data_IF_422382371777
#
_entry.id   IF_422382371777
#
_cell.length_a   1.000
_cell.length_b   1.000
_cell.length_c   1.000
_cell.angle_alpha   90.00
_cell.angle_beta   90.00
_cell.angle_gamma   90.00
#
_symmetry.space_group_name_H-M   'P 1'
#
loop_
_entity.id
_entity.type
_entity.pdbx_description
1 polymer ?
#
# COMPACT_ATOMS: atom_id res chain seq x y z
N UNK A 1 -17.75 18.30 -34.34
CA UNK A 1 -17.57 17.65 -33.31
C UNK A 1 -17.75 15.68 -33.50
N UNK A 2 -18.91 15.25 -33.15
CA UNK A 2 -19.01 13.63 -33.47
C UNK A 2 -18.79 13.35 -34.89
N UNK A 3 -19.32 14.05 -35.41
CA UNK A 3 -18.69 13.61 -37.48
C UNK A 3 -16.94 13.88 -37.93
N UNK A 4 -16.80 14.75 -37.11
CA UNK A 4 -14.98 14.80 -36.99
C UNK A 4 -14.13 13.67 -36.35
N UNK A 5 -14.77 13.37 -35.24
CA UNK A 5 -14.29 12.27 -34.76
C UNK A 5 -14.17 10.74 -35.06
N UNK A 6 -15.45 10.64 -35.89
CA UNK A 6 -15.17 9.54 -36.57
C UNK A 6 -14.52 9.48 -38.28
N UNK A 7 -14.08 10.40 -38.15
CA UNK A 7 -13.14 10.22 -39.87
C UNK A 7 -12.09 9.17 -39.36
N UNK A 8 -11.14 8.32 -40.29
CA UNK A 8 -10.27 7.38 -40.00
C UNK A 8 -8.95 7.58 -39.09
N UNK A 9 -8.75 9.03 -39.66
CA UNK A 9 -7.59 9.52 -39.01
C UNK A 9 -7.49 9.93 -37.64
N UNK A 10 -8.65 9.82 -37.05
CA UNK A 10 -9.65 10.36 -35.73
C UNK A 10 -9.27 9.01 -34.75
N UNK A 11 -10.06 8.43 -35.36
CA UNK A 11 -10.06 6.50 -35.41
C UNK A 11 -8.58 6.25 -35.09
N UNK A 12 -8.12 6.10 -35.82
CA UNK A 12 -6.29 6.02 -35.91
C UNK A 12 -5.66 6.36 -34.59
N UNK A 13 -5.97 7.47 -34.45
CA UNK A 13 -5.37 8.07 -33.27
C UNK A 13 -5.85 7.82 -31.74
N UNK A 14 -7.42 7.33 -31.80
CA UNK A 14 -7.75 6.84 -30.45
C UNK A 14 -7.58 5.81 -30.12
N UNK A 15 -7.23 4.83 -31.36
CA UNK A 15 -6.82 3.20 -30.95
C UNK A 15 -5.37 3.28 -30.58
N UNK A 16 -4.22 4.54 -31.27
CA UNK A 16 -2.79 4.17 -30.59
C UNK A 16 -3.01 5.52 -29.14
N UNK A 17 -3.66 6.22 -28.67
CA UNK A 17 -3.99 6.96 -27.62
C UNK A 17 -4.55 5.38 -26.51
N UNK A 18 -5.35 4.69 -26.57
CA UNK A 18 -6.32 3.70 -25.90
C UNK A 18 -4.76 2.27 -26.22
N UNK A 19 -4.19 2.52 -27.21
CA UNK A 19 -3.45 1.18 -26.84
C UNK A 19 -2.02 2.17 -25.63
N UNK A 20 -1.61 3.24 -25.85
CA UNK A 20 -0.95 4.07 -24.76
C UNK A 20 -1.00 3.80 -23.57
N UNK A 21 -2.20 4.52 -23.61
CA UNK A 21 -3.23 4.34 -22.17
C UNK A 21 -3.17 2.89 -21.54
N UNK A 22 -3.52 1.65 -22.33
CA UNK A 22 -3.29 0.60 -21.35
C UNK A 22 -1.68 0.17 -21.41
N UNK A 23 -0.77 0.74 -22.07
CA UNK A 23 0.46 0.52 -21.52
C UNK A 23 0.46 1.24 -20.22
N UNK A 24 0.58 2.14 -19.80
CA UNK A 24 0.75 2.98 -19.22
C UNK A 24 -0.07 2.29 -18.04
N UNK A 25 -1.33 1.83 -18.11
CA UNK A 25 -1.95 1.52 -17.06
C UNK A 25 -1.28 -0.05 -16.50
N UNK A 26 -0.90 -0.49 -17.42
CA UNK A 26 -0.29 -1.78 -16.67
C UNK A 26 1.17 -1.40 -15.98
N UNK A 27 1.87 -0.30 -16.58
CA UNK A 27 3.10 0.02 -16.28
C UNK A 27 2.82 0.42 -14.39
N UNK A 28 1.57 0.97 -14.64
CA UNK A 28 1.20 1.99 -12.97
C UNK A 28 0.70 0.68 -12.20
N UNK A 29 0.18 -0.18 -12.37
CA UNK A 29 -0.23 -1.44 -11.48
C UNK A 29 0.67 -1.81 -11.01
N UNK A 30 2.15 -2.53 -12.02
CA UNK A 30 3.57 -3.44 -12.09
C UNK A 30 4.16 -2.51 -10.83
N UNK A 31 4.16 -1.06 -11.03
CA UNK A 31 4.64 -0.13 -9.86
C UNK A 31 4.29 -0.26 -8.68
N UNK A 32 2.74 0.02 -8.60
CA UNK A 32 2.23 -0.28 -7.51
C UNK A 32 2.09 -1.56 -6.72
N UNK A 33 2.38 -2.32 -7.32
CA UNK A 33 2.55 -4.08 -7.12
C UNK A 33 4.02 -4.14 -6.55
N UNK A 34 5.30 -3.42 -7.36
CA UNK A 34 6.74 -3.74 -7.09
C UNK A 34 6.27 -2.87 -5.45
N UNK A 35 5.75 -1.60 -5.65
CA UNK A 35 5.71 -0.70 -4.24
C UNK A 35 5.57 -1.49 -2.78
N UNK A 36 4.20 -2.48 -3.23
CA UNK A 36 3.96 -3.01 -1.95
C UNK A 36 5.16 -4.39 -1.55
N UNK A 37 5.55 -4.93 -3.04
CA UNK A 37 7.02 -6.09 -2.35
C UNK A 37 7.92 -5.35 -1.52
N UNK A 38 8.72 -4.07 -2.28
CA UNK A 38 9.66 -3.13 -1.30
C UNK A 38 8.87 -2.96 0.29
N UNK A 39 7.87 -2.62 0.01
CA UNK A 39 6.91 -2.40 1.34
C UNK A 39 6.98 -3.25 2.81
N UNK A 40 6.15 -4.23 1.99
CA UNK A 40 6.87 -5.42 2.42
C UNK A 40 7.79 -5.96 2.88
N UNK A 41 9.04 -5.98 2.23
CA UNK A 41 10.29 -6.22 2.32
C UNK A 41 11.05 -5.34 3.35
N UNK A 42 10.99 -3.89 3.98
CA UNK A 42 11.53 -3.06 4.14
C UNK A 42 10.15 -3.23 6.26
N UNK A 43 9.27 -3.91 5.93
CA UNK A 43 8.52 -4.10 7.14
C UNK A 43 8.67 -5.18 7.73
N UNK A 44 9.30 -6.56 7.21
CA UNK A 44 9.93 -7.53 7.74
C UNK A 44 11.33 -7.45 8.41
N UNK A 45 12.63 -6.54 7.26
CA UNK A 45 13.81 -6.08 7.85
C UNK A 45 13.47 -5.43 8.90
N UNK A 46 12.68 -4.24 8.83
CA UNK A 46 12.52 -3.31 9.97
C UNK A 46 12.08 -4.49 11.84
N UNK A 47 10.68 -5.28 11.50
CA UNK A 47 10.51 -5.86 12.37
C UNK A 47 12.09 -7.46 12.78
N UNK A 48 12.38 -7.82 11.98
CA UNK A 48 13.87 -8.10 12.38
C UNK A 48 15.06 -7.36 13.25
N UNK A 49 14.91 -6.25 12.72
CA UNK A 49 15.59 -5.25 13.82
C UNK A 49 15.14 -4.96 15.42
N UNK A 50 13.82 -5.20 15.35
CA UNK A 50 13.31 -4.33 16.49
C UNK A 50 14.08 -5.71 17.61
N UNK A 51 13.92 -4.99 19.16
CA UNK A 51 14.43 -5.70 19.71
C UNK A 51 13.87 -6.81 20.29
N UNK A 52 14.45 -7.92 20.21
CA UNK A 52 13.75 -9.47 20.38
C UNK A 52 14.11 -9.51 21.73
N UNK A 53 12.86 -9.48 22.72
CA UNK A 53 12.99 -9.94 24.28
C UNK A 53 12.20 -11.09 24.53
N UNK A 54 12.43 -11.62 25.49
CA UNK A 54 11.92 -12.78 26.55
C UNK A 54 10.39 -12.37 26.51
N UNK A 55 9.85 -13.85 26.07
CA UNK A 55 8.35 -13.42 26.10
C UNK A 55 7.88 -12.96 27.40
N UNK A 56 8.44 -13.79 28.47
CA UNK A 56 8.10 -13.35 29.99
C UNK A 56 8.51 -11.88 30.49
N UNK A 57 9.10 -11.03 29.41
CA UNK A 57 9.45 -9.57 29.53
C UNK A 57 8.42 -8.67 29.10
N UNK A 58 7.08 -9.46 27.90
CA UNK A 58 6.79 -8.81 27.16
C UNK A 58 4.84 -9.17 27.59
N UNK A 59 4.39 -10.39 27.77
CA UNK A 59 3.30 -10.63 28.21
C UNK A 59 3.24 -11.59 29.70
N UNK A 60 2.55 -11.52 30.35
CA UNK A 60 2.21 -12.23 31.53
C UNK A 60 1.24 -13.28 31.17
N UNK A 61 1.47 -14.69 31.99
CA UNK A 61 0.25 -15.62 31.02
C UNK A 61 -1.18 -15.13 32.23
N UNK A 62 -2.70 -15.36 31.32
CA UNK A 62 -3.33 -14.66 31.83
C UNK A 62 -3.23 -13.11 31.76
N UNK A 63 -2.84 -12.19 31.33
CA UNK A 63 -2.54 -10.80 31.30
C UNK A 63 -3.58 -10.13 30.61
N UNK A 64 -3.92 -8.93 30.41
CA UNK A 64 -3.99 -8.43 28.58
C UNK A 64 -3.23 -8.27 27.70
N UNK A 65 -3.68 -8.41 26.54
CA UNK A 65 -2.67 -8.32 25.27
C UNK A 65 -1.54 -6.78 25.51
N UNK A 66 -0.87 -6.88 25.12
CA UNK A 66 0.36 -5.84 24.95
C UNK A 66 -0.10 -4.34 24.09
N UNK A 67 -0.39 -3.40 24.19
CA UNK A 67 -0.57 -2.51 23.01
C UNK A 67 0.15 -2.35 22.07
N UNK A 68 1.58 -2.30 22.22
CA UNK A 68 2.46 -3.38 21.11
C UNK A 68 2.61 -4.43 20.97
N UNK A 69 2.04 -5.31 21.11
CA UNK A 69 2.42 -6.52 21.46
C UNK A 69 2.78 -7.29 19.77
N UNK A 70 1.56 -6.36 18.95
CA UNK A 70 1.68 -6.82 17.43
C UNK A 70 2.63 -6.55 16.73
N UNK A 71 3.36 -5.86 17.33
CA UNK A 71 4.76 -5.13 16.74
C UNK A 71 6.33 -6.06 17.51
N UNK A 72 5.87 -6.20 18.41
CA UNK A 72 7.30 -7.47 19.36
C UNK A 72 7.73 -8.66 18.44
N UNK A 73 8.84 -8.87 18.40
CA UNK A 73 9.31 -10.32 18.57
C UNK A 73 9.86 -10.56 19.99
N UNK A 74 9.21 -11.68 19.74
CA UNK A 74 9.83 -12.55 21.04
C UNK A 74 10.53 -14.16 21.22
N UNK A 75 10.87 -14.18 22.12
CA UNK A 75 12.10 -15.77 22.07
C UNK A 75 11.46 -16.41 23.85
N UNK A 76 10.82 -17.31 23.27
CA UNK A 76 10.92 -18.25 24.36
C UNK A 76 11.74 -19.90 24.27
N UNK A 77 12.05 -20.73 25.62
CA UNK A 77 12.25 -22.06 25.75
C UNK A 77 11.23 -22.58 26.42
N UNK A 78 11.29 -23.48 26.10
CA UNK A 78 10.04 -24.98 26.66
C UNK A 78 10.14 -26.26 25.44
N UNK A 79 8.68 -26.50 25.53
CA UNK A 79 8.46 -27.69 25.67
C UNK A 79 7.05 -28.17 23.99
N UNK A 80 6.80 -28.87 22.96
CA UNK A 80 5.31 -28.97 22.79
C UNK A 80 4.50 -29.67 23.60
N UNK A 81 3.28 -29.45 23.81
CA UNK A 81 2.42 -30.65 23.92
C UNK A 81 1.70 -31.37 23.14
N UNK A 82 2.69 -32.71 22.66
CA UNK A 82 2.43 -33.17 21.46
C UNK A 82 1.34 -33.46 21.01
N UNK A 83 0.09 -34.34 21.69
CA UNK A 83 -0.97 -34.61 21.24
C UNK A 83 -2.29 -33.59 21.61
N UNK A 84 -1.77 -32.40 21.71
CA UNK A 84 -2.97 -31.23 21.20
C UNK A 84 -2.53 -30.16 20.52
N UNK A 85 -2.11 -30.51 19.41
CA UNK A 85 -1.73 -29.37 18.42
C UNK A 85 -3.19 -30.30 17.68
N UNK A 86 -3.58 -28.76 17.03
CA UNK A 86 -4.89 -27.86 16.44
C UNK A 86 -4.41 -27.82 15.17
N UNK A 87 -5.61 -27.38 14.32
CA UNK A 87 -5.57 -27.30 12.81
C UNK A 87 -6.86 -26.11 12.99
N UNK A 88 -6.46 -24.93 12.48
CA UNK A 88 -7.31 -23.66 12.27
C UNK A 88 -7.01 -23.66 10.38
N UNK A 89 -8.53 -24.32 10.32
CA UNK A 89 -9.01 -24.26 8.88
C UNK A 89 -9.32 -22.90 8.27
N UNK A 90 -9.90 -22.45 6.93
CA UNK A 90 -10.03 -21.61 6.32
C UNK A 90 -9.31 -20.88 6.35
N UNK A 91 -8.02 -20.56 6.54
CA UNK A 91 -7.02 -20.26 5.98
C UNK A 91 -5.96 -19.67 4.75
N UNK A 92 -5.53 -18.82 4.01
CA UNK A 92 -5.13 -18.70 3.36
C UNK A 92 -3.68 -18.37 3.24
N UNK A 93 -3.01 -18.94 2.08
CA UNK A 93 -1.51 -18.56 1.94
C UNK A 93 -1.20 -18.69 0.54
N UNK A 94 -0.08 -17.79 0.29
CA UNK A 94 -0.08 -17.28 -1.44
C UNK A 94 -1.01 -17.80 -2.47
N UNK A 95 -2.64 -17.52 -2.17
CA UNK A 95 -3.64 -17.44 -2.66
C UNK A 95 -4.52 -19.19 -2.72
N UNK A 96 -3.79 -20.24 -1.87
CA UNK A 96 -4.00 -21.22 -1.39
C UNK A 96 -4.63 -20.97 -0.29
N UNK A 97 -6.19 -22.05 -0.46
CA UNK A 97 -6.70 -21.69 1.21
C UNK A 97 -6.43 -23.58 1.61
N UNK A 98 -5.92 -23.69 2.90
CA UNK A 98 -5.90 -24.74 3.80
C UNK A 98 -5.63 -24.57 5.40
N UNK A 99 -4.96 -24.89 5.84
CA UNK A 99 -5.14 -25.16 7.28
C UNK A 99 -3.90 -24.09 7.90
N UNK A 100 -3.63 -23.70 9.18
CA UNK A 100 -2.57 -23.68 9.89
C UNK A 100 -2.17 -24.04 11.28
N UNK A 101 -1.70 -25.15 11.33
CA UNK A 101 -0.90 -26.07 12.57
C UNK A 101 -0.68 -24.83 13.50
N UNK A 102 -1.04 -25.67 14.68
CA UNK A 102 -1.11 -24.60 15.78
C UNK A 102 -0.70 -25.41 16.74
N UNK A 103 0.32 -25.64 17.68
CA UNK A 103 0.80 -26.64 18.39
C UNK A 103 0.96 -25.97 19.94
N UNK A 104 0.82 -26.06 20.81
CA UNK A 104 0.56 -25.73 22.51
C UNK A 104 2.14 -26.22 22.88
N UNK A 105 2.60 -25.03 23.13
CA UNK A 105 4.22 -24.63 23.76
C UNK A 105 4.10 -24.50 25.19
N UNK A 106 4.19 -24.96 26.00
CA UNK A 106 4.77 -24.88 27.77
C UNK A 106 5.97 -24.19 27.70
N UNK A 107 6.20 -23.06 27.90
CA UNK A 107 6.70 -22.44 28.28
C UNK A 107 7.66 -22.09 29.64
N UNK A 108 9.22 -22.75 29.84
CA UNK A 108 10.55 -22.81 30.62
C UNK A 108 10.21 -21.77 31.74
N UNK A 109 9.99 -21.68 33.32
CA UNK A 109 10.11 -20.68 34.06
C UNK A 109 8.65 -20.63 34.25
N UNK A 110 7.94 -20.74 33.28
CA UNK A 110 6.37 -20.30 33.89
C UNK A 110 5.49 -21.18 34.04
N UNK A 111 5.74 -22.31 32.93
CA UNK A 111 5.28 -23.39 33.12
C UNK A 111 3.58 -23.21 32.19
N UNK A 112 3.46 -22.25 32.01
CA UNK A 112 2.01 -21.49 31.47
C UNK A 112 2.17 -22.01 29.70
N UNK A 113 1.15 -22.14 29.03
CA UNK A 113 1.14 -23.09 27.33
C UNK A 113 0.80 -21.63 26.83
N UNK A 114 1.81 -21.38 25.45
CA UNK A 114 1.37 -20.45 24.33
C UNK A 114 1.05 -20.93 23.05
N UNK A 115 -0.02 -20.67 22.35
CA UNK A 115 -0.53 -21.47 20.86
C UNK A 115 1.02 -20.98 20.07
N UNK A 116 1.28 -21.77 19.38
CA UNK A 116 2.48 -21.36 18.43
C UNK A 116 1.72 -22.16 17.00
N UNK A 117 2.03 -20.99 15.98
CA UNK A 117 1.42 -21.07 14.64
C UNK A 117 2.43 -21.60 14.00
N UNK A 118 2.97 -22.63 14.07
CA UNK A 118 4.27 -23.06 13.53
C UNK A 118 4.15 -22.95 11.81
N UNK A 119 3.42 -23.60 11.40
CA UNK A 119 3.36 -23.29 9.70
C UNK A 119 1.99 -23.15 8.96
N UNK A 120 1.88 -23.70 8.10
CA UNK A 120 0.64 -23.89 7.00
C UNK A 120 0.85 -24.92 6.09
N UNK A 121 -0.39 -26.06 6.02
CA UNK A 121 -0.50 -26.85 5.23
C UNK A 121 -1.43 -27.00 4.07
N UNK A 122 -1.87 -27.50 3.20
CA UNK A 122 -2.97 -27.39 1.89
C UNK A 122 -4.03 -28.39 2.27
N UNK A 123 -3.42 -29.45 3.26
CA UNK A 123 -4.16 -30.47 3.44
C UNK A 123 -3.96 -30.96 4.75
N UNK A 124 -4.90 -31.33 5.85
CA UNK A 124 -4.83 -31.26 7.31
C UNK A 124 -4.36 -32.73 7.63
N UNK A 125 -4.36 -33.63 6.43
CA UNK A 125 -3.66 -34.99 6.85
C UNK A 125 -2.03 -35.07 6.19
N UNK A 126 -1.62 -33.89 5.99
CA UNK A 126 -0.41 -33.13 6.10
C UNK A 126 0.19 -32.67 7.16
N UNK A 127 -0.65 -32.05 8.30
CA UNK A 127 -0.15 -31.55 9.17
C UNK A 127 1.39 -32.55 10.20
N UNK A 128 2.68 -32.54 9.83
CA UNK A 128 3.39 -33.13 10.50
C UNK A 128 3.22 -32.57 12.21
N UNK A 129 3.90 -33.39 13.44
CA UNK A 129 4.16 -33.86 14.68
C UNK A 129 4.40 -32.24 14.98
N UNK A 130 4.32 -31.76 16.19
CA UNK A 130 5.24 -30.95 16.70
C UNK A 130 6.86 -31.52 17.20
N UNK A 131 7.71 -30.93 17.11
CA UNK A 131 9.07 -31.67 17.85
C UNK A 131 9.18 -31.78 19.07
N UNK A 132 9.56 -33.23 19.20
CA UNK A 132 10.03 -33.65 20.80
C UNK A 132 10.83 -33.10 21.56
N UNK A 133 11.25 -32.95 22.46
CA UNK A 133 12.29 -32.25 23.55
C UNK A 133 12.12 -30.39 23.74
N UNK A 134 12.97 -30.24 24.30
CA UNK A 134 13.22 -28.89 24.73
C UNK A 134 13.60 -27.80 23.14
N UNK A 135 12.84 -27.10 22.78
CA UNK A 135 12.87 -26.68 21.88
C UNK A 135 13.08 -24.45 21.91
N UNK A 136 14.07 -23.68 21.33
CA UNK A 136 13.92 -22.32 21.06
C UNK A 136 13.18 -21.93 20.19
N UNK A 137 11.83 -21.08 20.51
CA UNK A 137 10.92 -20.53 19.85
C UNK A 137 11.95 -18.82 20.02
N UNK A 138 11.93 -18.88 18.41
CA UNK A 138 11.54 -16.91 18.26
C UNK A 138 10.53 -16.79 17.49
N UNK A 139 9.63 -15.86 17.46
CA UNK A 139 8.48 -15.52 16.48
C UNK A 139 8.23 -14.26 16.72
N UNK A 140 6.81 -13.77 16.35
CA UNK A 140 5.82 -12.54 16.37
C UNK A 140 5.05 -12.79 17.14
N UNK A 141 4.48 -11.91 18.36
CA UNK A 141 3.66 -12.22 18.90
C UNK A 141 2.05 -11.56 18.53
N UNK A 142 0.87 -12.08 18.62
CA UNK A 142 0.20 -11.64 18.14
C UNK A 142 -1.58 -11.85 19.23
N UNK A 143 -2.50 -11.02 19.09
CA UNK A 143 -3.94 -11.41 19.84
C UNK A 143 -4.01 -12.64 20.03
N UNK A 144 -4.92 -12.80 21.04
CA UNK A 144 -6.51 -14.08 20.41
C UNK A 144 -7.50 -13.11 19.42
N UNK A 145 -7.48 -14.84 18.50
CA UNK A 145 -8.87 -13.89 17.70
C UNK A 145 -10.36 -14.12 18.10
N UNK A 146 -11.32 -13.49 17.50
CA UNK A 146 -12.46 -13.60 17.74
C UNK A 146 -13.16 -14.71 17.33
N UNK A 147 -13.92 -15.43 18.44
CA UNK A 147 -14.33 -16.73 18.82
C UNK A 147 -15.22 -16.79 17.12
N UNK A 148 -15.22 -18.32 16.49
CA UNK A 148 -16.19 -18.39 15.77
C UNK A 148 -17.07 -19.49 16.01
N UNK A 149 -18.33 -19.99 14.86
CA UNK A 149 -18.98 -21.14 15.14
C UNK A 149 -18.05 -22.65 14.36
N UNK A 150 -17.61 -23.75 15.47
CA UNK A 150 -17.42 -25.08 15.07
C UNK A 150 -17.75 -25.46 14.53
N UNK A 151 -18.87 -25.35 13.96
CA UNK A 151 -20.36 -26.65 13.54
C UNK A 151 -19.78 -27.24 12.36
N UNK A 152 -19.67 -28.71 12.37
CA UNK A 152 -19.12 -29.50 11.00
C UNK A 152 -18.10 -29.41 10.67
N UNK A 153 -17.24 -28.84 11.66
CA UNK A 153 -15.78 -29.70 11.81
C UNK A 153 -15.35 -30.32 12.89
N UNK A 154 -14.19 -31.44 12.04
CA UNK A 154 -13.55 -32.61 13.14
C UNK A 154 -13.16 -32.49 14.74
N UNK A 155 -12.75 -32.90 15.37
CA UNK A 155 -11.80 -32.58 16.67
C UNK A 155 -10.69 -32.29 15.89
N UNK A 156 -10.00 -31.46 16.91
CA UNK A 156 -9.04 -30.58 16.68
C UNK A 156 -8.95 -29.57 15.60
N UNK A 157 -9.99 -30.03 14.80
CA UNK A 157 -9.87 -28.58 13.90
C UNK A 157 -11.29 -27.50 13.99
N UNK A 158 -10.63 -26.13 13.84
CA UNK A 158 -11.12 -24.95 14.39
C UNK A 158 -11.23 -23.92 13.32
N UNK A 159 -11.94 -22.95 13.12
CA UNK A 159 -11.82 -21.57 12.24
C UNK A 159 -11.02 -20.36 13.26
N UNK A 160 -11.12 -20.38 14.26
CA UNK A 160 -10.35 -19.24 14.85
C UNK A 160 -9.53 -19.85 15.61
N UNK A 161 -8.31 -19.25 16.19
CA UNK A 161 -7.17 -18.84 17.64
C UNK A 161 -7.79 -18.47 19.13
N UNK A 162 -9.24 -19.14 19.36
CA UNK A 162 -9.67 -18.46 20.09
C UNK A 162 -9.26 -19.25 21.54
N UNK A 163 -8.25 -18.12 21.93
CA UNK A 163 -8.02 -18.87 23.40
C UNK A 163 -8.81 -18.77 24.84
N UNK A 164 -10.02 -18.40 24.40
CA UNK A 164 -11.35 -18.87 25.46
C UNK A 164 -11.90 -20.68 25.16
N UNK A 165 -11.36 -20.91 24.34
CA UNK A 165 -11.48 -22.39 23.96
C UNK A 165 -10.32 -23.07 24.25
N UNK A 166 -9.37 -22.63 23.31
CA UNK A 166 -8.15 -23.38 23.76
C UNK A 166 -7.10 -23.87 25.38
N UNK A 167 -7.83 -22.77 26.11
CA UNK A 167 -7.61 -22.55 27.91
C UNK A 167 -8.57 -24.04 28.36
N UNK A 168 -9.67 -23.99 27.56
CA UNK A 168 -10.66 -25.80 28.05
C UNK A 168 -9.87 -27.48 27.69
N UNK A 169 -9.26 -26.95 26.53
CA UNK A 169 -8.57 -28.27 26.02
C UNK A 169 -7.18 -28.57 27.06
N UNK A 170 -6.38 -27.49 27.51
CA UNK A 170 -4.93 -27.78 27.90
C UNK A 170 -4.90 -27.50 28.95
N UNK A 171 -4.40 -28.43 29.88
CA UNK A 171 -4.85 -28.49 32.26
C UNK A 171 -3.13 -27.22 32.82
N UNK A 172 -3.24 -26.38 31.58
CA UNK A 172 -2.09 -25.85 32.04
C UNK A 172 -3.05 -24.06 31.93
N UNK A 173 -2.08 -22.86 32.43
CA UNK A 173 -2.20 -21.54 32.45
C UNK A 173 -2.17 -21.31 30.93
N UNK A 174 -2.98 -20.15 30.09
CA UNK A 174 -2.61 -20.00 29.06
C UNK A 174 -2.26 -18.44 29.28
N UNK A 175 -1.49 -17.96 27.45
CA UNK A 175 -0.96 -16.53 27.40
C UNK A 175 -2.29 -16.06 26.90
N UNK A 176 -2.74 -14.55 27.34
CA UNK A 176 -3.70 -13.99 26.44
C UNK A 176 -3.22 -13.61 24.72
N UNK A 177 -2.31 -14.63 24.24
CA UNK A 177 -1.59 -13.95 23.25
C UNK A 177 -1.13 -15.72 22.48
N UNK A 178 -0.77 -15.46 20.98
CA UNK A 178 0.03 -16.46 19.94
C UNK A 178 1.03 -16.04 19.49
N UNK A 179 2.01 -16.95 18.89
CA UNK A 179 3.08 -16.80 18.44
C UNK A 179 3.19 -17.37 16.67
N UNK A 180 3.40 -16.01 16.00
CA UNK A 180 4.08 -17.01 14.69
C UNK A 180 5.30 -17.42 14.72
N UNK A 181 5.72 -18.38 14.63
CA UNK A 181 6.91 -18.87 14.69
C UNK A 181 7.95 -18.38 13.32
N UNK A 182 9.09 -17.83 13.71
CA UNK A 182 10.14 -17.46 12.20
C UNK A 182 10.78 -18.56 12.67
N UNK A 183 11.10 -18.95 13.92
CA UNK A 183 12.30 -19.73 14.17
C UNK A 183 12.73 -20.94 15.26
N UNK A 184 12.61 -22.19 14.92
CA UNK A 184 12.57 -23.33 16.39
C UNK A 184 13.91 -23.52 15.68
N UNK A 185 14.62 -23.81 17.17
CA UNK A 185 16.17 -24.20 17.29
C UNK A 185 15.62 -25.54 18.25
N UNK A 186 16.41 -26.95 17.74
CA UNK A 186 15.98 -28.27 19.23
C UNK A 186 17.14 -27.54 20.25
N UNK A 187 16.72 -27.70 20.96
CA UNK A 187 17.90 -27.41 22.81
C UNK A 187 18.12 -28.93 23.00
N UNK A 188 17.71 -29.93 23.19
CA UNK A 188 18.08 -31.16 23.33
C UNK A 188 17.65 -32.51 22.41
N UNK A 189 18.74 -33.21 22.11
CA UNK A 189 17.93 -34.45 21.50
C UNK A 189 19.84 -34.74 20.25
N UNK A 190 19.40 -35.39 19.18
CA UNK A 190 20.09 -36.15 18.56
C UNK A 190 20.00 -34.72 17.76
N UNK A 191 19.67 -33.67 17.51
CA UNK A 191 19.54 -32.37 16.18
C UNK A 191 20.05 -30.94 17.35
N UNK A 192 20.46 -31.26 18.29
CA UNK A 192 20.87 -30.52 19.77
C UNK A 192 21.58 -28.92 18.56
N UNK A 193 20.89 -27.85 18.40
CA UNK A 193 21.60 -26.56 17.93
C UNK A 193 21.06 -26.50 16.72
N UNK A 194 20.50 -28.11 16.08
CA UNK A 194 20.00 -27.51 14.65
C UNK A 194 18.07 -26.58 14.17
N UNK A 195 17.91 -26.04 12.94
CA UNK A 195 16.73 -25.66 12.97
C UNK A 195 15.64 -26.62 13.36
N UNK A 196 14.84 -26.82 13.94
CA UNK A 196 13.52 -27.97 13.81
C UNK A 196 13.02 -28.24 12.94
N UNK A 197 12.82 -29.31 11.61
CA UNK A 197 12.17 -29.65 10.53
C UNK A 197 10.92 -29.35 10.96
N UNK A 198 10.76 -28.59 9.54
CA UNK A 198 9.59 -28.28 9.35
C UNK A 198 8.67 -29.26 8.42
N UNK A 199 9.28 -30.01 7.89
CA UNK A 199 8.40 -31.46 7.16
C UNK A 199 7.11 -31.18 6.41
N UNK A 200 7.03 -30.20 6.07
CA UNK A 200 6.30 -29.95 4.51
C UNK A 200 5.32 -28.61 5.24
N UNK A 201 5.38 -27.84 6.33
CA UNK A 201 4.51 -26.88 7.01
C UNK A 201 5.44 -25.85 6.20
N UNK A 202 4.88 -24.83 5.72
CA UNK A 202 5.25 -23.66 5.03
C UNK A 202 5.11 -22.50 6.09
N UNK A 203 6.00 -21.54 6.09
CA UNK A 203 5.86 -20.95 7.64
C UNK A 203 5.33 -19.93 7.09
N UNK A 204 4.38 -19.22 8.09
CA UNK A 204 3.21 -18.05 7.99
C UNK A 204 4.23 -17.16 8.28
N UNK A 205 4.73 -16.21 7.63
CA UNK A 205 5.05 -14.89 8.05
C UNK A 205 3.76 -13.98 8.91
N UNK A 206 4.41 -13.37 9.89
CA UNK A 206 3.83 -12.47 11.14
C UNK A 206 3.22 -11.37 10.33
N UNK A 207 1.58 -11.22 10.37
CA UNK A 207 1.29 -10.13 10.11
C UNK A 207 2.34 -9.14 10.24
N UNK A 208 3.17 -8.09 9.55
CA UNK A 208 3.41 -6.85 9.39
C UNK A 208 2.24 -6.01 9.49
N UNK A 209 1.92 -5.31 10.34
CA UNK A 209 0.78 -4.34 10.52
C UNK A 209 0.53 -3.68 9.42
N UNK A 210 -0.86 -3.41 8.84
CA UNK A 210 -1.27 -2.57 7.66
C UNK A 210 -0.30 -1.49 7.19
N UNK A 211 0.24 -0.47 8.21
CA UNK A 211 1.00 0.17 8.20
C UNK A 211 2.03 -0.56 7.02
N UNK A 212 1.98 -1.20 6.15
CA UNK A 212 2.95 -1.50 4.92
C UNK A 212 2.90 -0.20 4.21
N UNK A 213 4.11 0.84 4.54
CA UNK A 213 4.35 2.16 4.11
C UNK A 213 4.57 1.79 3.11
N UNK A 214 3.64 2.10 2.15
CA UNK A 214 3.86 2.04 0.66
C UNK A 214 4.94 3.27 0.24
N UNK A 215 5.60 2.53 -0.07
CA UNK A 215 7.16 3.39 -0.59
C UNK A 215 6.72 4.52 -1.23
N UNK A 216 6.73 5.72 -0.77
CA UNK A 216 5.89 6.95 -1.76
C UNK A 216 6.43 7.07 -2.67
N UNK A 217 7.35 7.13 -2.93
CA UNK A 217 8.52 7.15 -4.13
C UNK A 217 7.62 6.64 -5.62
N UNK A 218 7.47 5.24 -5.62
CA UNK A 218 7.22 4.16 -6.20
C UNK A 218 5.35 4.44 -6.28
N UNK A 219 5.15 4.42 -4.99
CA UNK A 219 3.41 4.84 -5.51
C UNK A 219 3.04 6.01 -6.05
N UNK A 220 3.75 7.13 -6.38
CA UNK A 220 4.09 8.12 -6.88
C UNK A 220 4.14 7.96 -8.55
N UNK A 221 4.92 7.12 -8.82
CA UNK A 221 5.71 6.80 -10.19
C UNK A 221 4.53 5.97 -10.61
N UNK A 222 3.45 5.03 -9.93
CA UNK A 222 2.30 4.72 -10.66
C UNK A 222 1.57 5.52 -10.98
N UNK A 223 0.91 6.58 -9.76
CA UNK A 223 0.15 7.96 -10.72
C UNK A 223 0.70 8.52 -11.66
N UNK A 224 2.17 8.31 -11.46
CA UNK A 224 2.37 9.48 -12.97
C UNK A 224 1.82 8.91 -14.40
N UNK A 225 2.20 7.29 -14.30
CA UNK A 225 1.52 6.44 -15.26
C UNK A 225 -0.03 6.67 -15.44
N UNK A 226 -0.61 6.81 -14.63
CA UNK A 226 -1.69 7.21 -14.95
C UNK A 226 -2.16 8.66 -15.53
N UNK A 227 -1.58 9.69 -14.76
CA UNK A 227 -1.10 10.92 -15.48
C UNK A 227 -1.09 10.84 -17.16
N UNK A 228 0.09 10.19 -17.74
CA UNK A 228 0.77 9.88 -18.61
C UNK A 228 -0.55 9.24 -19.60
N UNK A 229 -1.78 8.15 -18.85
CA UNK A 229 -2.91 7.40 -19.95
C UNK A 229 -3.56 8.55 -19.84
N UNK A 230 -4.29 9.30 -19.31
CA UNK A 230 -5.30 10.46 -18.94
C UNK A 230 -4.31 11.61 -20.06
N UNK A 231 -3.45 11.75 -20.10
CA UNK A 231 -3.02 13.04 -20.92
C UNK A 231 -2.94 12.56 -22.44
N UNK A 232 -2.71 11.38 -23.18
CA UNK A 232 -2.79 10.80 -24.32
C UNK A 232 -4.35 11.18 -24.58
N UNK A 233 -5.59 10.78 -23.66
CA UNK A 233 -6.63 11.14 -23.90
C UNK A 233 -7.02 11.93 -23.88
N UNK A 234 -6.45 13.38 -23.43
CA UNK A 234 -6.53 14.29 -23.62
C UNK A 234 -6.29 15.62 -24.92
N UNK A 235 -4.83 15.14 -25.14
CA UNK A 235 -4.14 15.11 -26.62
C UNK A 235 -5.00 14.91 -27.88
N UNK A 236 -5.90 13.62 -27.69
CA UNK A 236 -6.89 12.78 -28.72
C UNK A 236 -7.96 14.28 -28.52
N UNK A 237 -8.62 14.37 -27.65
CA UNK A 237 -9.78 15.06 -27.75
C UNK A 237 -9.29 16.68 -28.03
N UNK A 238 -8.29 17.04 -27.58
CA UNK A 238 -7.96 18.40 -28.04
C UNK A 238 -7.83 18.55 -29.18
N UNK A 239 -7.13 17.65 -29.87
CA UNK A 239 -6.47 17.35 -31.42
C UNK A 239 -8.06 17.61 -32.13
N UNK A 240 -8.75 16.59 -31.87
CA UNK A 240 -10.33 16.28 -32.61
C UNK A 240 -11.16 17.98 -32.28
N UNK A 241 -10.89 18.46 -31.52
CA UNK A 241 -11.81 19.39 -30.94
C UNK A 241 -10.89 21.12 -31.81
N UNK A 242 -9.78 20.87 -31.89
CA UNK A 242 -8.71 21.87 -32.84
C UNK A 242 -9.40 21.71 -34.15
N UNK A 243 -9.25 20.16 -34.94
CA UNK A 243 -9.72 20.15 -36.19
C UNK A 243 -11.60 20.13 -36.44
N UNK A 244 -12.10 20.42 -35.69
CA UNK A 244 -13.52 20.61 -35.70
C UNK A 244 -13.59 22.52 -35.87
N UNK A 245 -12.59 22.73 -35.33
CA UNK A 245 -12.99 24.17 -34.99
C UNK A 245 -12.41 25.02 -36.90
N UNK A 246 -11.34 24.15 -37.13
CA UNK A 246 -11.15 24.26 -38.56
C UNK A 246 -11.85 24.45 -39.42
N UNK A 247 -12.42 23.05 -39.39
CA UNK A 247 -13.77 22.50 -40.43
C UNK A 247 -14.98 23.61 -40.20
N UNK A 248 -15.30 24.25 -38.92
CA UNK A 248 -16.06 25.16 -38.41
C UNK A 248 -15.98 26.41 -39.36
N UNK A 249 -14.42 26.70 -39.15
CA UNK A 249 -14.14 28.23 -39.73
C UNK A 249 -13.91 28.48 -40.89
N UNK A 250 -13.68 27.52 -41.44
CA UNK A 250 -13.69 27.65 -42.84
C UNK A 250 -15.02 27.38 -43.61
N UNK A 251 -15.97 26.68 -42.95
CA UNK A 251 -16.89 26.34 -43.86
C UNK A 251 -18.06 27.99 -43.74
N UNK A 252 -17.39 29.10 -42.35
CA UNK A 252 -18.03 30.27 -42.62
C UNK A 252 -17.19 31.11 -43.70
N UNK A 253 -16.06 30.86 -43.74
CA UNK A 253 -15.52 31.96 -44.76
C UNK A 253 -16.24 31.50 -46.36
N UNK A 254 -16.39 30.25 -46.62
CA UNK A 254 -16.97 29.74 -48.20
C UNK A 254 -18.08 30.17 -47.68
N UNK A 255 -18.79 31.53 -47.10
CA UNK A 255 -20.05 32.17 -47.15
C UNK A 255 -20.29 32.90 -48.37
N UNK A 256 -21.58 32.95 -48.83
CA UNK A 256 -22.15 33.29 -50.03
C UNK A 256 -21.15 34.94 -50.19
N UNK A 257 -20.90 35.17 -51.30
CA UNK A 257 -20.14 36.46 -51.44
C UNK A 257 -20.91 37.67 -50.94
N UNK A 258 -20.56 38.84 -50.07
CA UNK A 258 -21.75 39.70 -50.22
C UNK A 258 -22.12 40.58 -50.41
N UNK A 259 -23.64 40.82 -50.72
CA UNK A 259 -24.51 41.49 -52.03
C UNK A 259 -24.22 43.35 -51.40
N UNK A 260 -22.78 43.32 -51.64
CA UNK A 260 -22.58 45.01 -51.94
C UNK A 260 -24.08 46.01 -52.13
N UNK A 261 -24.69 46.36 -51.12
CA UNK A 261 -25.61 47.17 -50.93
C UNK A 261 -25.31 48.21 -52.31
N UNK A 262 -26.29 48.54 -53.40
CA UNK A 262 -25.83 49.44 -54.29
C UNK A 262 -25.97 50.74 -53.84
N UNK A 263 -25.09 51.61 -54.60
CA UNK A 263 -24.80 53.38 -53.71
C UNK A 263 -25.45 54.17 -54.91
N UNK A 264 -26.54 54.52 -54.91
CA UNK A 264 -26.38 56.28 -55.36
C UNK A 264 -25.56 57.32 -55.24
N UNK A 265 -25.81 57.98 -55.92
CA UNK A 265 -24.28 59.27 -56.05
C UNK A 265 -24.49 60.15 -54.82
N UNK A 266 -23.09 61.08 -54.71
CA UNK A 266 -22.97 61.60 -54.21
C UNK A 266 -23.28 63.21 -54.83
N UNK A 267 -24.75 64.10 -54.09
CA UNK A 267 -24.34 65.35 -54.28
C UNK A 267 -23.25 66.67 -53.28
N UNK A 268 -23.32 68.00 -53.90
CA UNK A 268 -22.07 68.51 -53.39
C UNK A 268 -22.60 69.76 -52.73
N UNK A 269 -21.95 70.12 -51.40
CA UNK A 269 -21.52 71.22 -50.37
C UNK A 269 -21.58 72.65 -50.95
N UNK A 270 -21.91 73.65 -50.20
CA UNK A 270 -21.34 74.31 -48.74
C UNK A 270 -21.98 75.07 -47.75
N UNK A 271 -21.51 75.00 -46.69
CA UNK A 271 -20.85 76.20 -45.96
C UNK A 271 -20.80 75.98 -44.45
N UNK A 272 -19.72 77.13 -43.54
CA UNK A 272 -18.90 76.97 -42.34
C UNK A 272 -19.36 78.09 -41.75
N UNK A 273 -18.61 78.45 -40.53
CA UNK A 273 -17.68 78.21 -39.77
C UNK A 273 -18.07 78.24 -38.65
N UNK A 274 -17.26 78.10 -37.28
CA UNK A 274 -16.94 78.08 -35.86
C UNK A 274 -16.55 76.95 -35.22
N UNK A 275 -15.40 77.32 -34.49
CA UNK A 275 -14.20 77.51 -33.46
C UNK A 275 -14.80 77.09 -31.96
N UNK A 276 -13.71 76.61 -31.25
CA UNK A 276 -12.33 76.66 -31.50
C UNK A 276 -11.87 75.91 -30.58
N UNK A 277 -10.38 75.63 -29.96
CA UNK A 277 -9.62 75.50 -29.35
C UNK A 277 -8.44 75.95 -28.71
N UNK A 278 -7.78 75.77 -27.20
CA UNK A 278 -6.89 74.57 -27.59
C UNK A 278 -6.76 74.04 -26.18
N UNK A 279 -5.45 73.46 -26.13
CA UNK A 279 -4.46 72.50 -25.39
C UNK A 279 -3.47 73.32 -24.82
N UNK A 280 -1.96 72.92 -24.27
CA UNK A 280 -2.09 71.58 -23.47
C UNK A 280 -1.38 71.67 -22.39
N UNK A 281 -0.81 70.61 -21.47
CA UNK A 281 0.83 70.51 -21.06
C UNK A 281 1.20 69.23 -20.24
N UNK A 282 2.69 68.96 -20.20
CA UNK A 282 3.58 67.99 -19.52
C UNK A 282 3.29 67.30 -18.37
N UNK A 283 3.69 66.38 -17.71
CA UNK A 283 5.14 65.65 -18.47
C UNK A 283 5.74 63.92 -17.72
N UNK A 284 6.65 63.44 -18.23
CA UNK A 284 7.29 62.01 -17.66
C UNK A 284 8.42 63.02 -16.45
N UNK A 285 9.25 61.31 -16.34
CA UNK A 285 9.83 60.67 -16.47
C UNK A 285 9.79 59.84 -14.81
N UNK A 286 10.34 58.67 -14.41
CA UNK A 286 11.34 57.84 -14.81
C UNK A 286 11.63 56.29 -14.01
N UNK A 287 12.62 56.14 -13.85
CA UNK A 287 13.41 54.19 -13.54
C UNK A 287 13.94 54.16 -12.20
N UNK A 288 14.46 52.84 -12.12
CA UNK A 288 15.41 52.44 -11.28
C UNK A 288 15.94 52.29 -10.59
N UNK A 289 15.52 50.89 -9.48
CA UNK A 289 16.61 50.39 -8.59
C UNK A 289 17.66 50.54 -8.05
N UNK A 290 17.92 50.50 -6.58
CA UNK A 290 19.11 50.71 -6.13
C UNK A 290 19.01 49.78 -4.43
N UNK A 291 19.73 49.14 -4.21
CA UNK A 291 20.09 48.29 -3.03
C UNK A 291 21.45 48.53 -2.53
N UNK A 292 22.51 48.56 -1.70
CA UNK A 292 21.94 47.47 -0.41
C UNK A 292 21.92 47.50 0.34
N UNK A 293 21.68 47.31 2.30
CA UNK A 293 22.42 47.61 3.31
C UNK A 293 22.56 45.84 3.71
N UNK A 294 24.03 45.51 4.44
CA UNK A 294 24.37 44.41 5.11
C UNK A 294 24.39 45.39 6.77
N UNK A 295 23.68 44.31 7.21
CA UNK A 295 24.40 44.13 8.84
C UNK A 295 24.56 42.29 9.25
N UNK A 296 25.34 42.09 10.52
CA UNK A 296 25.38 40.98 10.57
C UNK A 296 24.83 41.40 12.44
N UNK A 297 24.67 39.94 12.92
CA UNK A 297 24.42 39.54 14.36
C UNK A 297 24.77 38.28 14.18
N UNK A 298 25.89 37.97 15.62
CA UNK A 298 26.37 36.81 15.64
C UNK A 298 25.76 35.69 16.45
N UNK A 299 26.85 34.77 16.46
CA UNK A 299 26.37 32.97 17.30
C UNK A 299 26.50 33.93 18.88
N UNK A 300 25.66 32.71 19.89
CA UNK A 300 25.07 32.29 20.91
C UNK A 300 25.71 31.14 21.17
N UNK A 301 26.85 30.54 21.97
CA UNK A 301 27.27 29.40 22.04
C UNK A 301 26.38 28.72 23.10
N UNK A 302 26.43 27.73 23.41
CA UNK A 302 25.65 27.09 24.90
C UNK A 302 26.20 25.41 24.98
N UNK A 303 27.29 25.33 25.99
CA UNK A 303 27.87 24.10 26.29
C UNK A 303 27.65 23.95 27.96
N UNK A 304 26.74 23.05 28.34
CA UNK A 304 27.08 21.94 29.77
C UNK A 304 26.31 20.91 29.53
#
# INVERSE_FOLDING_TARGET
>A
MLRTALQPKWLGALVLATVFAAVCGWLGAWQLEEARAEGRAQAIERAASLPVAPLTEVVEPQSEFPRDGSTRRVTATGTYAVDDQVLIAERQLDGQVGYWVVSPFVVDGTGATIPVLRGFVADPDSAPAPPTGGIALAGGLAPSESPRSEAGLADGVYRSIDLGLLVNRWDTEVYNAFVFATEETALSGADEGAPAALEGLTRVPPPTGEQSELNLKNAMYAVQWWVFAAFAYFLWWRMVRQAHREELEASLDDGPPDRTPDRPPADVTPTDPAAADPAPDAAEPERAAGAPHTLSVPTTTRTR
#
